data_IF_054266659101
#
_entry.id   IF_054266659101
#
_cell.length_a   1.000
_cell.length_b   1.000
_cell.length_c   1.000
_cell.angle_alpha   90.00
_cell.angle_beta   90.00
_cell.angle_gamma   90.00
#
_symmetry.space_group_name_H-M   'P 1'
#
loop_
_entity.id
_entity.type
_entity.pdbx_description
1 polymer ?
#
# COMPACT_ATOMS: atom_id res chain seq x y z
N UNK A 1 42.65 -95.12 -11.02
CA UNK A 1 41.98 -93.46 -10.61
C UNK A 1 40.67 -94.21 -9.93
N UNK A 2 39.87 -93.41 -9.52
CA UNK A 2 38.80 -93.98 -9.05
C UNK A 2 37.09 -93.88 -9.70
N UNK A 3 36.98 -94.98 -9.82
CA UNK A 3 35.80 -96.33 -9.24
C UNK A 3 34.99 -95.43 -8.00
N UNK A 4 33.44 -96.24 -8.15
CA UNK A 4 32.81 -96.68 -7.07
C UNK A 4 31.59 -96.23 -8.53
N UNK A 5 31.21 -98.44 -8.09
CA UNK A 5 30.86 -99.19 -7.47
C UNK A 5 29.16 -99.35 -6.64
N UNK A 6 28.21 -99.60 -6.99
CA UNK A 6 27.35 -100.65 -6.41
C UNK A 6 26.22 -100.05 -4.86
N UNK A 7 25.22 -100.61 -5.00
CA UNK A 7 24.08 -101.36 -4.72
C UNK A 7 23.20 -101.77 -4.13
N UNK A 8 22.20 -102.23 -4.62
CA UNK A 8 20.54 -102.37 -3.83
C UNK A 8 20.08 -101.41 -2.96
N UNK A 9 18.63 -101.70 -3.03
CA UNK A 9 17.43 -102.65 -3.24
C UNK A 9 16.71 -102.05 -1.90
N UNK A 10 15.09 -102.85 -2.30
CA UNK A 10 13.78 -102.21 -1.58
C UNK A 10 13.80 -102.14 -0.08
N UNK A 11 12.79 -101.34 0.71
CA UNK A 11 11.56 -101.77 1.57
C UNK A 11 10.84 -100.61 1.65
N UNK A 12 9.46 -100.66 2.09
CA UNK A 12 8.67 -99.99 3.06
C UNK A 12 9.44 -99.22 3.79
N UNK A 13 8.41 -98.07 4.44
CA UNK A 13 7.71 -97.87 5.88
C UNK A 13 6.97 -96.54 5.94
N UNK A 14 5.51 -97.32 6.29
CA UNK A 14 4.03 -95.90 7.07
C UNK A 14 5.15 -95.17 8.21
N UNK A 15 4.74 -94.24 8.16
CA UNK A 15 4.31 -93.45 10.04
C UNK A 15 3.47 -92.54 9.49
N UNK A 16 2.42 -92.67 10.45
CA UNK A 16 0.85 -91.85 10.64
C UNK A 16 1.31 -90.66 11.85
N UNK A 17 0.32 -90.09 12.04
CA UNK A 17 0.22 -89.15 13.10
C UNK A 17 1.02 -87.71 13.33
N UNK A 18 0.41 -86.56 13.58
CA UNK A 18 -0.57 -85.60 14.51
C UNK A 18 -1.72 -84.77 13.85
N UNK A 19 -2.75 -85.41 14.15
CA UNK A 19 -3.81 -84.36 14.40
C UNK A 19 -3.48 -83.42 15.58
N UNK A 20 -3.99 -81.98 15.29
CA UNK A 20 -3.89 -81.01 16.22
C UNK A 20 -4.94 -79.93 15.59
N UNK A 21 -6.15 -80.54 16.65
CA UNK A 21 -7.31 -79.12 16.79
C UNK A 21 -6.86 -78.25 16.92
N UNK A 22 -7.46 -77.18 16.40
CA UNK A 22 -7.70 -75.85 16.84
C UNK A 22 -9.13 -74.87 16.50
N UNK A 23 -9.83 -75.06 17.41
CA UNK A 23 -10.69 -73.94 16.71
C UNK A 23 -10.79 -72.45 17.18
N UNK A 24 -11.22 -71.99 16.29
CA UNK A 24 -11.26 -70.89 16.65
C UNK A 24 -12.91 -69.85 15.31
N UNK A 25 -13.34 -68.99 16.69
CA UNK A 25 -14.82 -68.84 16.18
C UNK A 25 -14.99 -67.55 15.23
N UNK A 26 -15.76 -68.06 14.75
CA UNK A 26 -16.50 -66.94 13.40
C UNK A 26 -16.65 -65.49 14.37
N UNK A 27 -15.27 -64.70 14.64
CA UNK A 27 -15.57 -63.27 14.51
C UNK A 27 -15.80 -62.45 13.50
N UNK A 28 -17.09 -62.22 13.36
CA UNK A 28 -16.98 -61.30 11.86
C UNK A 28 -16.78 -60.13 12.64
N UNK A 29 -15.31 -59.13 12.53
CA UNK A 29 -15.22 -58.06 12.84
C UNK A 29 -15.82 -57.00 11.77
N UNK A 30 -16.79 -56.60 12.08
CA UNK A 30 -17.14 -55.22 10.89
C UNK A 30 -16.28 -54.14 11.02
N UNK A 31 -15.22 -53.70 10.64
CA UNK A 31 -14.83 -52.33 11.20
C UNK A 31 -15.89 -51.25 10.70
N UNK A 32 -15.59 -50.28 11.37
CA UNK A 32 -15.92 -49.50 12.09
C UNK A 32 -16.48 -48.56 10.65
N UNK A 33 -17.74 -48.00 10.35
CA UNK A 33 -17.52 -47.06 9.17
C UNK A 33 -17.04 -45.61 9.17
N UNK A 34 -16.20 -45.99 7.54
CA UNK A 34 -15.16 -44.98 7.73
C UNK A 34 -16.24 -43.92 7.44
N UNK A 35 -16.24 -42.58 8.19
CA UNK A 35 -16.50 -41.12 8.37
C UNK A 35 -15.94 -40.88 7.24
N UNK A 36 -16.69 -40.75 6.07
CA UNK A 36 -15.88 -39.98 4.27
C UNK A 36 -16.21 -38.07 4.73
N UNK A 37 -15.28 -37.89 5.37
CA UNK A 37 -14.90 -36.37 5.04
C UNK A 37 -15.00 -35.86 4.08
N UNK A 38 -15.80 -34.37 3.55
CA UNK A 38 -15.81 -33.62 2.26
C UNK A 38 -15.78 -32.92 2.52
N UNK A 39 -14.51 -31.57 2.61
CA UNK A 39 -14.38 -30.92 2.98
C UNK A 39 -14.76 -29.87 1.63
N UNK A 40 -15.03 -28.30 2.45
CA UNK A 40 -15.33 -27.53 0.84
C UNK A 40 -14.35 -27.55 -0.07
N UNK A 41 -15.22 -26.64 -1.43
CA UNK A 41 -13.97 -26.05 -2.33
C UNK A 41 -13.19 -24.97 -1.79
N UNK A 42 -12.39 -23.99 -2.43
CA UNK A 42 -11.84 -22.91 -2.06
C UNK A 42 -12.99 -22.45 -2.70
N UNK A 43 -13.29 -20.92 -2.54
CA UNK A 43 -13.79 -19.80 -2.54
C UNK A 43 -12.96 -19.07 -3.49
N UNK A 44 -13.46 -18.34 -4.76
CA UNK A 44 -12.68 -18.11 -5.49
C UNK A 44 -12.76 -16.13 -5.09
N UNK A 45 -11.66 -15.47 -4.90
CA UNK A 45 -11.93 -13.78 -4.67
C UNK A 45 -12.17 -13.43 -6.30
N UNK A 46 -13.23 -12.05 -5.91
CA UNK A 46 -13.64 -11.17 -6.83
C UNK A 46 -13.40 -10.06 -6.57
N UNK A 47 -13.16 -9.78 -5.61
CA UNK A 47 -12.92 -7.94 -4.92
C UNK A 47 -12.20 -8.08 -3.79
N UNK A 48 -11.43 -6.87 -3.22
CA UNK A 48 -10.29 -6.30 -4.32
C UNK A 48 -9.65 -7.04 -5.48
N UNK A 49 -9.58 -6.86 -6.75
CA UNK A 49 -8.96 -7.22 -7.93
C UNK A 49 -7.27 -7.65 -7.73
N UNK A 50 -6.55 -8.82 -7.92
CA UNK A 50 -5.74 -9.22 -7.18
C UNK A 50 -4.33 -8.31 -8.42
N UNK A 51 -3.48 -7.33 -7.57
CA UNK A 51 -2.15 -7.05 -7.88
C UNK A 51 -2.65 -5.34 -8.64
N UNK A 52 -3.80 -4.89 -8.35
CA UNK A 52 -4.35 -3.76 -8.97
C UNK A 52 -4.62 -2.51 -7.32
N UNK A 53 -4.78 -1.74 -7.67
CA UNK A 53 -4.68 -0.21 -6.83
C UNK A 53 -6.51 -0.59 -6.84
N UNK A 54 -6.87 -0.63 -5.70
CA UNK A 54 -8.53 -0.82 -5.35
C UNK A 54 -9.05 1.47 -5.56
N UNK A 55 -9.35 1.06 -6.95
CA UNK A 55 -10.29 2.12 -7.48
C UNK A 55 -11.97 2.73 -7.04
N UNK A 56 -12.50 1.25 -6.04
CA UNK A 56 -13.52 1.00 -6.09
C UNK A 56 -13.70 0.96 -4.32
N UNK A 57 -13.99 2.15 -3.64
CA UNK A 57 -14.22 2.53 -2.37
C UNK A 57 -14.79 3.31 -2.02
N UNK A 58 -15.27 3.28 -0.90
CA UNK A 58 -16.00 4.49 0.00
C UNK A 58 -15.08 5.13 1.05
N UNK A 59 -14.85 6.72 1.19
CA UNK A 59 -15.02 7.05 2.07
C UNK A 59 -15.41 6.87 3.74
N UNK A 60 -13.96 7.24 4.57
CA UNK A 60 -14.92 7.28 6.06
C UNK A 60 -14.31 8.88 6.59
N UNK A 61 -15.87 9.02 6.91
CA UNK A 61 -16.35 9.99 7.52
C UNK A 61 -15.65 10.31 8.79
N UNK A 62 -15.46 11.62 8.99
CA UNK A 62 -14.02 12.51 9.90
C UNK A 62 -12.91 11.19 10.03
N UNK A 63 -12.54 10.72 8.99
CA UNK A 63 -10.84 9.90 9.09
C UNK A 63 -10.96 9.63 8.03
N UNK A 64 -9.75 10.76 7.48
CA UNK A 64 -9.04 10.22 6.23
C UNK A 64 -7.83 9.69 5.72
N UNK A 65 -7.67 9.41 6.53
CA UNK A 65 -6.46 8.22 7.10
C UNK A 65 -7.03 6.70 6.59
N UNK A 66 -8.63 7.10 6.67
CA UNK A 66 -8.68 5.11 6.62
C UNK A 66 -9.44 5.60 5.46
N UNK A 67 -9.81 4.31 4.97
CA UNK A 67 -11.24 3.72 3.60
C UNK A 67 -11.54 3.03 3.44
N UNK A 68 -13.02 2.52 3.15
CA UNK A 68 -13.71 1.58 3.37
C UNK A 68 -13.89 0.58 2.18
N UNK A 69 -12.73 -0.36 2.13
CA UNK A 69 -13.07 -1.48 1.39
C UNK A 69 -14.13 -2.62 0.73
N UNK A 70 -14.43 -2.78 -0.28
CA UNK A 70 -15.65 -3.81 -0.60
C UNK A 70 -14.73 -5.26 -0.62
N UNK A 71 -14.98 -6.34 0.15
CA UNK A 71 -14.35 -7.38 -0.26
C UNK A 71 -15.57 -8.53 -0.71
N UNK A 72 -15.26 -9.23 -2.07
CA UNK A 72 -16.24 -10.28 -2.16
C UNK A 72 -15.75 -11.42 -2.84
N UNK A 73 -16.40 -12.90 -2.62
CA UNK A 73 -15.71 -13.67 -3.47
C UNK A 73 -16.76 -14.55 -3.84
N UNK A 74 -16.83 -15.62 -4.72
CA UNK A 74 -17.68 -16.27 -5.29
C UNK A 74 -18.11 -17.33 -4.25
N UNK A 75 -19.27 -17.97 -4.13
CA UNK A 75 -19.66 -19.25 -3.35
C UNK A 75 -18.67 -20.47 -3.85
N UNK A 76 -18.53 -21.01 -2.69
CA UNK A 76 -17.66 -22.28 -2.76
C UNK A 76 -18.58 -23.50 -2.54
N UNK A 77 -18.42 -24.66 -3.61
CA UNK A 77 -19.15 -25.84 -3.46
C UNK A 77 -18.88 -26.49 -2.23
N UNK A 78 -19.98 -27.00 -0.86
CA UNK A 78 -19.92 -27.69 0.26
C UNK A 78 -19.38 -27.05 1.38
N UNK A 79 -19.03 -25.37 0.84
CA UNK A 79 -18.74 -24.46 2.25
C UNK A 79 -20.19 -23.97 2.94
N UNK A 80 -20.26 -23.53 4.00
CA UNK A 80 -20.98 -23.58 5.16
C UNK A 80 -20.40 -22.23 5.50
N UNK A 81 -19.72 -21.54 6.05
CA UNK A 81 -19.51 -20.23 6.18
C UNK A 81 -17.34 -20.09 5.69
N UNK A 82 -17.50 -18.67 5.48
CA UNK A 82 -16.29 -18.00 4.96
C UNK A 82 -15.50 -17.54 5.74
N UNK A 83 -14.07 -17.38 6.37
CA UNK A 83 -13.47 -16.83 6.87
C UNK A 83 -12.12 -15.97 5.70
N UNK A 84 -12.60 -14.94 5.90
CA UNK A 84 -11.66 -13.30 5.29
C UNK A 84 -10.81 -13.22 6.08
N UNK A 85 -9.23 -13.21 5.34
CA UNK A 85 -8.42 -12.82 6.34
C UNK A 85 -7.63 -11.55 5.34
N UNK A 86 -7.13 -10.82 6.02
CA UNK A 86 -6.44 -9.40 5.82
C UNK A 86 -4.94 -9.50 6.23
N UNK A 87 -3.91 -9.07 5.61
CA UNK A 87 -2.70 -8.99 5.75
C UNK A 87 -2.06 -7.49 5.58
N UNK A 88 -1.37 -7.01 6.49
CA UNK A 88 -0.06 -5.75 6.02
C UNK A 88 0.80 -6.30 5.84
N UNK A 89 1.67 -7.09 5.07
CA UNK A 89 3.16 -7.87 4.73
C UNK A 89 2.41 -9.41 5.81
N UNK A 90 3.18 -9.22 6.86
CA UNK A 90 3.15 -10.41 7.13
C UNK A 90 2.52 -10.44 8.56
N UNK A 91 1.48 -9.30 8.77
CA UNK A 91 0.90 -9.37 10.02
C UNK A 91 -0.61 -9.15 9.62
N UNK A 92 -1.46 -9.99 9.98
CA UNK A 92 -2.55 -9.91 10.36
C UNK A 92 -3.47 -9.04 10.79
N UNK A 93 -4.19 -8.03 9.80
CA UNK A 93 -4.74 -6.71 10.31
C UNK A 93 -6.74 -7.25 10.56
N UNK A 94 -6.93 -8.23 9.88
CA UNK A 94 -8.58 -8.55 10.32
C UNK A 94 -8.82 -9.82 9.99
N UNK A 95 -9.69 -10.70 10.36
CA UNK A 95 -10.07 -12.15 10.29
C UNK A 95 -11.36 -11.86 11.10
N UNK A 96 -12.26 -12.60 10.14
CA UNK A 96 -13.72 -12.53 10.76
C UNK A 96 -14.50 -13.95 9.50
N UNK A 97 -15.25 -14.64 10.42
CA UNK A 97 -16.23 -15.34 9.79
C UNK A 97 -17.35 -15.31 9.28
N UNK A 98 -17.93 -15.62 8.12
CA UNK A 98 -19.34 -14.68 7.66
C UNK A 98 -19.86 -15.93 7.25
N UNK A 99 -21.36 -15.91 7.27
CA UNK A 99 -22.34 -16.47 6.24
C UNK A 99 -22.55 -15.83 4.78
N UNK A 100 -22.05 -14.98 4.71
CA UNK A 100 -22.17 -14.17 3.12
C UNK A 100 -21.10 -14.34 2.23
N UNK A 101 -21.20 -13.76 1.12
CA UNK A 101 -19.91 -13.58 0.04
C UNK A 101 -19.37 -12.29 0.06
N UNK A 102 -20.05 -11.33 0.55
CA UNK A 102 -19.30 -9.89 0.34
C UNK A 102 -19.68 -9.91 2.02
N UNK A 103 -18.28 -8.39 2.34
CA UNK A 103 -18.00 -7.59 3.39
C UNK A 103 -17.19 -6.56 3.25
N UNK A 104 -17.60 -5.51 3.97
CA UNK A 104 -16.66 -4.45 4.00
C UNK A 104 -16.00 -4.57 5.10
N UNK A 105 -14.94 -3.38 4.98
CA UNK A 105 -13.38 -3.74 6.34
C UNK A 105 -12.80 -2.28 6.06
N UNK A 106 -12.77 -1.63 6.49
CA UNK A 106 -11.90 -0.43 6.87
C UNK A 106 -10.24 -0.75 7.15
N UNK A 107 -10.01 0.12 6.27
CA UNK A 107 -8.10 0.21 6.30
C UNK A 107 -7.68 1.03 6.02
N UNK A 108 -6.53 1.25 6.43
CA UNK A 108 -5.40 2.77 5.85
C UNK A 108 -5.71 3.01 4.87
N UNK A 109 -5.41 3.89 4.22
CA UNK A 109 -4.85 4.30 3.17
C UNK A 109 -3.69 4.80 2.77
N UNK A 110 -3.23 4.22 1.24
CA UNK A 110 -1.90 4.70 1.01
C UNK A 110 -1.10 2.73 1.37
N UNK A 111 -1.39 1.86 1.87
CA UNK A 111 -1.33 0.82 1.85
C UNK A 111 -1.40 -0.39 1.28
N UNK A 112 -0.45 -1.52 0.85
CA UNK A 112 -0.60 -3.08 0.18
C UNK A 112 -1.11 -3.77 1.15
N UNK A 113 -2.00 -4.45 1.00
CA UNK A 113 -2.86 -5.59 1.32
C UNK A 113 -2.71 -6.72 1.03
N UNK A 114 -2.66 -7.55 1.49
CA UNK A 114 -2.67 -9.12 0.71
C UNK A 114 -3.70 -9.98 1.31
N UNK A 115 -4.98 -10.93 0.43
CA UNK A 115 -5.97 -11.29 1.51
C UNK A 115 -6.76 -12.54 0.80
N UNK A 116 -7.08 -13.31 1.70
CA UNK A 116 -7.75 -14.50 1.03
C UNK A 116 -8.88 -14.79 1.54
N UNK A 117 -9.73 -15.76 1.08
CA UNK A 117 -10.74 -16.66 1.85
C UNK A 117 -10.49 -17.97 2.55
N UNK A 118 -10.94 -18.64 3.14
CA UNK A 118 -10.83 -19.83 3.92
C UNK A 118 -12.53 -20.31 3.97
N UNK A 119 -13.02 -21.73 3.14
CA UNK A 119 -14.20 -22.15 3.14
C UNK A 119 -14.26 -23.09 4.20
N UNK A 120 -15.16 -23.17 4.75
CA UNK A 120 -15.18 -23.70 5.64
C UNK A 120 -16.77 -24.74 5.95
N UNK A 121 -16.71 -26.18 6.41
CA UNK A 121 -17.79 -26.80 6.91
C UNK A 121 -17.76 -27.83 7.90
N UNK A 122 -18.53 -28.84 8.40
CA UNK A 122 -18.27 -29.69 9.30
C UNK A 122 -16.85 -30.89 9.18
N UNK A 123 -17.13 -30.79 7.94
CA UNK A 123 -15.86 -31.61 7.27
C UNK A 123 -14.69 -30.77 7.43
N UNK A 124 -14.19 -29.77 7.39
CA UNK A 124 -12.86 -28.95 7.66
C UNK A 124 -13.04 -27.44 6.70
N UNK A 125 -11.56 -27.44 6.76
CA UNK A 125 -11.29 -26.15 5.73
C UNK A 125 -10.87 -26.39 4.44
N UNK A 126 -11.07 -25.16 3.70
CA UNK A 126 -9.73 -24.95 2.48
C UNK A 126 -9.61 -23.44 2.58
N UNK A 127 -8.42 -23.67 2.16
CA UNK A 127 -7.74 -22.18 1.85
C UNK A 127 -8.03 -21.94 0.55
N UNK A 128 -8.50 -20.43 0.23
CA UNK A 128 -8.47 -19.88 -1.15
C UNK A 128 -6.87 -19.44 -1.53
N UNK A 129 -7.26 -18.87 -2.87
CA UNK A 129 -5.60 -18.05 -3.48
C UNK A 129 -5.64 -16.84 -2.79
N UNK A 130 -4.21 -16.47 -2.35
CA UNK A 130 -3.76 -14.83 -1.90
C UNK A 130 -3.88 -14.39 -2.90
N UNK A 131 -4.81 -13.20 -2.73
CA UNK A 131 -5.01 -11.75 -3.55
C UNK A 131 -4.05 -10.60 -2.91
N UNK A 132 -3.37 -9.41 -3.60
CA UNK A 132 -3.06 -8.13 -3.18
C UNK A 132 -3.19 -6.88 -3.79
N UNK A 133 -3.69 -6.00 -3.29
CA UNK A 133 -4.14 -4.58 -3.62
C UNK A 133 -3.99 -3.59 -2.90
N UNK A 134 -3.67 -2.26 -3.61
CA UNK A 134 -3.17 -1.32 -2.72
C UNK A 134 -4.10 -0.38 -2.41
N UNK A 135 -4.90 0.40 -1.50
CA UNK A 135 -5.88 0.86 -0.76
C UNK A 135 -5.23 3.09 -1.60
N UNK A 136 -6.24 3.77 -2.11
CA UNK A 136 -6.11 4.86 -2.57
C UNK A 136 -4.96 5.72 -1.52
N UNK A 137 -4.36 6.86 -1.95
CA UNK A 137 -3.59 7.18 -1.11
C UNK A 137 -4.59 7.92 -0.48
N UNK A 138 -3.57 9.23 0.38
CA UNK A 138 -4.21 10.31 0.65
C UNK A 138 -4.49 11.41 -0.29
N UNK A 139 -5.56 12.67 -0.10
CA UNK A 139 -4.78 13.58 -1.17
C UNK A 139 -4.55 14.86 -0.24
N UNK A 140 -3.34 14.90 -0.12
CA UNK A 140 -3.05 16.11 0.20
C UNK A 140 -2.83 17.44 -0.33
N UNK A 141 -4.18 18.24 -0.26
CA UNK A 141 -3.94 19.44 -0.40
C UNK A 141 -2.80 19.84 -0.48
N UNK A 142 -2.63 20.96 -1.19
CA UNK A 142 -1.25 22.06 -0.78
C UNK A 142 -2.22 22.85 -1.52
N UNK A 143 -1.96 24.05 0.02
CA UNK A 143 -2.46 25.64 -0.29
C UNK A 143 -1.14 26.90 -1.11
N UNK A 144 -1.67 27.21 -2.07
CA UNK A 144 -0.83 28.02 -2.72
C UNK A 144 -0.28 29.48 -1.80
N UNK A 145 1.29 29.55 -1.64
CA UNK A 145 1.93 30.43 -1.08
C UNK A 145 1.52 31.86 -0.89
N UNK A 146 0.68 32.94 0.25
CA UNK A 146 0.33 34.38 0.21
C UNK A 146 1.41 34.90 -0.57
N UNK A 147 0.90 36.18 -1.46
CA UNK A 147 1.69 37.15 -1.95
C UNK A 147 2.57 37.61 -1.03
N UNK A 148 3.51 37.58 -1.26
CA UNK A 148 4.73 38.46 -0.53
C UNK A 148 4.33 39.43 -0.35
N UNK A 149 4.81 40.15 1.13
CA UNK A 149 5.05 41.73 1.42
C UNK A 149 6.16 42.16 1.38
N UNK A 150 6.79 42.94 0.16
CA UNK A 150 7.60 43.48 -0.04
C UNK A 150 7.85 44.99 0.44
N UNK A 151 9.26 45.05 0.85
CA UNK A 151 9.84 46.04 1.25
C UNK A 151 11.31 47.02 0.66
N UNK A 152 10.81 47.95 0.58
CA UNK A 152 12.01 48.71 0.09
C UNK A 152 12.61 49.54 0.93
N UNK A 153 13.82 50.10 0.95
CA UNK A 153 14.25 51.58 1.50
C UNK A 153 15.39 52.04 0.32
N UNK A 154 15.84 53.21 0.10
CA UNK A 154 16.77 53.46 -0.09
C UNK A 154 18.11 54.19 0.91
N UNK A 155 18.97 53.98 0.44
CA UNK A 155 20.27 54.88 0.87
C UNK A 155 20.67 55.99 -0.18
N UNK A 156 20.49 57.24 -0.02
CA UNK A 156 20.49 58.44 -0.34
C UNK A 156 22.14 58.93 -0.43
N UNK A 157 22.96 58.07 0.02
CA UNK A 157 24.24 58.66 0.21
C UNK A 157 25.17 57.80 -0.53
N UNK A 158 24.88 56.68 -0.61
CA UNK A 158 25.42 55.73 -1.45
C UNK A 158 24.62 55.07 -2.87
N UNK A 159 23.54 55.64 -3.19
CA UNK A 159 22.46 55.31 -4.15
C UNK A 159 22.21 54.39 -4.03
N UNK A 160 21.92 52.80 -3.05
CA UNK A 160 21.56 52.06 -2.83
C UNK A 160 20.27 51.30 -2.71
N UNK A 161 19.74 50.74 -3.32
CA UNK A 161 18.37 50.67 -3.05
C UNK A 161 18.33 49.48 -2.01
N UNK A 162 17.90 48.49 -1.46
CA UNK A 162 17.30 47.62 -0.73
C UNK A 162 15.99 47.06 -0.34
N UNK A 163 16.00 45.56 -1.00
CA UNK A 163 14.63 44.58 -1.48
C UNK A 163 14.49 43.49 -0.20
N UNK A 164 13.81 44.04 0.40
CA UNK A 164 13.25 42.44 1.01
C UNK A 164 11.95 42.50 1.29
N UNK A 165 11.43 41.07 1.60
CA UNK A 165 10.37 40.52 1.45
C UNK A 165 9.75 39.98 2.59
N UNK A 166 8.57 39.47 2.95
CA UNK A 166 8.11 38.44 4.01
C UNK A 166 7.02 37.16 3.18
N UNK A 167 7.33 36.11 3.22
CA UNK A 167 6.29 34.89 2.46
C UNK A 167 5.73 34.56 3.45
N UNK A 168 4.69 33.85 3.27
CA UNK A 168 4.05 33.35 4.32
C UNK A 168 3.32 31.69 3.19
N UNK A 169 2.97 30.93 3.95
CA UNK A 169 2.05 29.77 4.20
C UNK A 169 1.11 28.77 4.22
N UNK A 170 0.14 28.72 3.94
CA UNK A 170 -1.26 28.52 4.83
C UNK A 170 -0.17 27.10 5.72
N UNK A 171 0.20 26.11 4.91
CA UNK A 171 0.82 24.50 5.06
C UNK A 171 2.14 24.82 6.30
N UNK A 172 2.54 26.13 6.35
CA UNK A 172 3.57 25.98 6.66
C UNK A 172 4.67 25.93 6.17
N UNK A 173 4.73 25.92 4.82
CA UNK A 173 5.92 25.14 3.58
C UNK A 173 6.75 26.27 3.52
N UNK A 174 7.90 25.30 3.26
CA UNK A 174 9.19 26.17 3.14
C UNK A 174 9.11 27.21 1.46
N UNK A 175 9.32 28.17 1.44
CA UNK A 175 9.42 28.83 0.29
C UNK A 175 10.49 29.70 -0.60
N UNK A 176 10.60 29.53 -1.69
CA UNK A 176 11.58 29.97 -2.15
C UNK A 176 10.79 31.27 -3.09
N UNK A 177 12.06 32.08 -3.43
CA UNK A 177 11.60 32.95 -4.42
C UNK A 177 12.14 33.42 -5.67
N UNK A 178 11.54 33.93 -6.81
CA UNK A 178 12.18 34.71 -7.96
C UNK A 178 12.06 36.01 -7.83
N UNK A 179 12.50 36.74 -8.04
CA UNK A 179 12.74 38.38 -8.10
C UNK A 179 13.35 38.77 -9.72
N UNK A 180 12.49 39.98 -9.38
CA UNK A 180 12.38 40.43 -11.42
C UNK A 180 12.37 42.04 -10.62
N UNK A 181 13.39 42.72 -10.88
CA UNK A 181 13.71 44.51 -10.74
C UNK A 181 13.39 44.64 -12.38
N UNK A 182 12.96 45.95 -12.32
CA UNK A 182 12.78 47.05 -13.80
C UNK A 182 13.15 48.32 -13.33
N UNK A 183 13.46 48.72 -14.23
CA UNK A 183 14.05 50.17 -14.27
C UNK A 183 13.25 50.48 -15.48
N UNK A 184 12.45 51.49 -15.78
CA UNK A 184 11.73 52.36 -16.93
C UNK A 184 11.06 51.32 -17.16
N UNK A 185 10.74 49.94 -17.29
CA UNK A 185 9.68 48.92 -17.52
C UNK A 185 10.83 48.11 -18.66
N UNK A 186 12.32 48.37 -17.93
CA UNK A 186 13.53 47.81 -18.44
C UNK A 186 13.45 46.23 -17.36
N UNK A 187 13.91 45.55 -17.49
CA UNK A 187 14.55 44.32 -17.02
C UNK A 187 15.70 44.48 -16.33
N UNK A 188 16.24 45.20 -14.84
CA UNK A 188 17.28 45.38 -14.39
C UNK A 188 18.26 44.32 -14.04
N UNK A 189 17.28 43.46 -13.17
CA UNK A 189 18.04 42.00 -12.79
C UNK A 189 16.54 41.47 -12.53
N UNK A 190 17.37 40.00 -12.58
CA UNK A 190 16.49 38.97 -12.18
C UNK A 190 17.22 37.81 -11.61
N UNK A 191 16.76 37.32 -10.01
CA UNK A 191 17.02 36.38 -9.38
C UNK A 191 16.13 35.09 -9.45
N UNK A 192 16.48 33.77 -9.18
CA UNK A 192 15.67 32.86 -9.30
C UNK A 192 15.90 32.22 -8.15
N UNK A 193 15.00 30.88 -7.11
CA UNK A 193 15.11 29.95 -6.77
C UNK A 193 16.17 30.53 -5.47
N UNK A 194 15.42 31.76 -4.82
CA UNK A 194 16.37 32.45 -3.69
C UNK A 194 15.55 31.80 -2.35
N UNK A 195 16.81 31.69 -1.48
CA UNK A 195 15.48 30.99 0.08
C UNK A 195 16.01 32.10 0.77
N UNK A 196 16.37 33.21 0.53
CA UNK A 196 16.76 34.59 1.35
C UNK A 196 15.37 35.18 1.01
N UNK A 197 15.56 36.41 1.88
CA UNK A 197 14.42 37.10 2.28
C UNK A 197 14.71 38.56 1.64
N UNK A 198 16.32 38.65 0.74
CA UNK A 198 16.32 39.78 0.75
C UNK A 198 17.62 39.78 -0.46
N UNK A 199 18.09 40.41 -1.17
CA UNK A 199 18.50 40.49 -2.19
C UNK A 199 19.75 41.26 -1.93
N UNK A 200 21.41 41.52 -2.22
CA UNK A 200 22.05 42.74 -2.20
C UNK A 200 21.64 43.96 -2.59
N UNK A 201 22.33 44.73 -2.05
CA UNK A 201 21.66 45.83 -2.73
C UNK A 201 22.55 46.64 -3.82
N UNK A 202 21.27 47.46 -4.40
CA UNK A 202 21.36 47.81 -6.20
C UNK A 202 21.33 49.02 -6.13
N UNK A 203 22.69 49.80 -6.65
CA UNK A 203 22.63 50.67 -7.60
C UNK A 203 21.43 51.67 -8.05
N UNK A 204 20.79 52.64 -7.51
CA UNK A 204 19.66 53.10 -8.41
C UNK A 204 19.74 54.94 -9.05
N UNK A 205 19.33 54.64 -10.23
CA UNK A 205 19.16 56.17 -10.93
C UNK A 205 18.15 57.23 -10.26
N UNK A 206 18.75 57.80 -9.75
CA UNK A 206 17.56 59.44 -9.26
C UNK A 206 16.45 59.51 -9.64
N UNK A 207 15.08 59.70 -9.06
CA UNK A 207 13.88 60.44 -9.60
C UNK A 207 13.38 59.26 -10.71
N UNK A 208 13.47 57.85 -10.44
CA UNK A 208 13.60 56.89 -11.64
C UNK A 208 12.50 55.77 -11.25
N UNK A 209 11.21 55.18 -11.84
CA UNK A 209 10.44 54.03 -11.51
C UNK A 209 11.00 52.85 -11.39
N UNK A 210 11.23 52.12 -10.47
CA UNK A 210 11.61 50.73 -10.59
C UNK A 210 9.43 49.77 -10.19
N UNK A 211 10.07 48.70 -10.86
CA UNK A 211 8.87 48.06 -10.66
C UNK A 211 9.93 46.58 -10.12
N UNK A 212 9.11 45.82 -9.19
CA UNK A 212 9.58 44.92 -8.05
C UNK A 212 8.42 43.84 -8.08
N UNK A 213 9.00 42.49 -8.89
CA UNK A 213 8.29 41.82 -8.91
C UNK A 213 9.04 40.20 -7.24
N UNK A 214 8.00 39.93 -6.76
CA UNK A 214 8.59 38.86 -6.09
C UNK A 214 7.59 37.80 -6.40
N UNK A 215 7.69 36.18 -7.05
CA UNK A 215 7.32 34.98 -6.98
C UNK A 215 7.48 34.44 -6.09
N UNK A 216 6.82 34.21 -4.68
CA UNK A 216 6.50 33.06 -3.97
C UNK A 216 6.56 31.59 -4.15
N UNK A 217 7.49 30.24 -4.31
CA UNK A 217 7.16 29.09 -4.46
C UNK A 217 7.26 28.30 -3.64
N UNK A 218 6.09 27.14 -3.23
CA UNK A 218 6.28 26.32 -2.24
C UNK A 218 6.77 24.84 -2.98
N UNK A 219 7.00 23.85 -2.41
CA UNK A 219 7.57 22.92 -2.82
C UNK A 219 6.67 21.45 -3.44
N UNK A 220 5.96 22.17 -4.27
CA UNK A 220 4.87 21.45 -4.59
C UNK A 220 4.22 22.47 -6.14
N UNK A 221 5.12 23.24 -6.23
CA UNK A 221 5.17 24.35 -7.28
C UNK A 221 4.13 25.23 -7.40
N UNK A 222 3.43 25.05 -6.86
CA UNK A 222 2.40 26.46 -6.40
C UNK A 222 3.12 27.74 -5.81
N UNK A 223 2.22 28.47 -6.80
CA UNK A 223 3.13 29.88 -6.20
C UNK A 223 2.06 31.25 -6.43
N UNK A 224 2.15 32.45 -5.95
CA UNK A 224 1.76 33.63 -5.83
C UNK A 224 2.78 34.98 -6.16
N UNK A 225 2.13 35.66 -6.84
CA UNK A 225 3.14 37.34 -6.87
C UNK A 225 2.68 38.09 -6.45
N UNK A 226 3.79 38.93 -6.04
CA UNK A 226 4.06 40.73 -5.60
C UNK A 226 4.21 41.17 -5.99
N UNK A 227 3.88 42.69 -6.54
CA UNK A 227 4.61 43.56 -7.57
C UNK A 227 4.27 44.82 -6.68
N UNK A 228 5.08 45.39 -6.53
CA UNK A 228 5.77 46.72 -6.04
C UNK A 228 6.04 47.93 -6.41
N UNK A 229 4.84 48.78 -6.98
CA UNK A 229 6.16 50.02 -8.05
C UNK A 229 6.61 51.49 -6.95
N UNK A 230 7.89 51.33 -7.16
CA UNK A 230 8.28 52.56 -6.51
C UNK A 230 8.77 53.60 -7.53
N UNK A 231 9.20 54.81 -6.71
CA UNK A 231 10.22 56.44 -7.88
C UNK A 231 10.92 56.40 -6.78
N UNK A 232 12.75 56.54 -7.20
CA UNK A 232 13.66 56.56 -6.30
C UNK A 232 13.73 58.07 -5.72
N UNK A 233 13.80 58.14 -4.84
CA UNK A 233 14.72 59.67 -4.47
C UNK A 233 15.44 60.33 -5.21
N UNK A 234 15.64 61.76 -5.12
CA UNK A 234 16.52 62.06 -5.76
C UNK A 234 18.13 62.24 -5.09
#
# INVERSE_FOLDING_TARGET
>A
MKNIKTFIGQLLLIYTVVLFSCCSGEGGSEEPPLIQKNPPSKAVAVLPSNGEPCSDYEEVIDDDSKVLISFKWNAAELAQSYTLVILEGASEVFRNTLNTLETKVTLEKGRTYSWGVISSNEDGETIGDTFSFTTPGRQIGNFAPYTAEISISFDVQNSEMRVSWIGKDEDEDTLRYDIKILENETVLSEFSNLEASSIDPIVYTPSTSYRIEVTSKDNSDNYSVSILNVVSPD
#
